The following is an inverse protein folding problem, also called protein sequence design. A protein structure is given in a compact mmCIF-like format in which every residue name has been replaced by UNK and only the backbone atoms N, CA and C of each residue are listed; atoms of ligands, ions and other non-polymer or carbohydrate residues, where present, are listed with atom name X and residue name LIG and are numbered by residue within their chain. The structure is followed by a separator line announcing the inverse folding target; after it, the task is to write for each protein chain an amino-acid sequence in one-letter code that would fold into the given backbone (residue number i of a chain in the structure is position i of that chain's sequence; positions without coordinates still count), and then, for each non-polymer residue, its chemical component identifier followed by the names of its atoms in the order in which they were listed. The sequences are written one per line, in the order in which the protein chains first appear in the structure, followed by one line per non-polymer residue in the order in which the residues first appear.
data_IF_842067484813
#
_entry.id   IF_842067484813
#
_cell.length_a   1.000
_cell.length_b   1.000
_cell.length_c   1.000
_cell.angle_alpha   90.00
_cell.angle_beta   90.00
_cell.angle_gamma   90.00
#
_symmetry.space_group_name_H-M   'P 1'
#
loop_
_entity.id
_entity.type
_entity.pdbx_description
1 polymer ?
#
# COMPACT_ATOMS: atom_id res chain seq x y z
N UNK A 1 8.82 -30.21 18.58
CA UNK A 1 8.41 -31.39 19.63
C UNK A 1 8.55 -30.52 21.48
N UNK A 2 7.27 -30.21 21.31
CA UNK A 2 6.84 -30.11 22.96
C UNK A 2 7.19 -28.96 23.23
N UNK A 3 7.13 -27.45 22.47
CA UNK A 3 6.73 -26.09 22.45
C UNK A 3 5.40 -25.80 23.20
N UNK A 4 4.28 -26.72 22.89
CA UNK A 4 3.09 -26.03 23.26
C UNK A 4 2.18 -25.54 22.60
N UNK A 5 2.51 -25.60 21.26
CA UNK A 5 1.73 -24.86 19.65
C UNK A 5 0.71 -26.33 19.34
N UNK A 6 -0.41 -26.27 19.30
CA UNK A 6 -1.46 -26.99 18.99
C UNK A 6 -1.32 -27.82 17.49
N UNK A 7 -0.21 -27.87 16.71
CA UNK A 7 -0.17 -28.06 15.31
C UNK A 7 1.00 -28.65 15.06
N UNK A 8 1.95 -29.28 16.10
CA UNK A 8 3.42 -30.28 16.07
C UNK A 8 3.05 -31.48 15.72
N UNK A 9 2.12 -31.60 14.80
CA UNK A 9 1.07 -32.76 14.38
C UNK A 9 1.36 -33.62 13.12
N UNK A 10 1.37 -34.54 12.48
CA UNK A 10 1.01 -35.18 11.23
C UNK A 10 -0.43 -34.49 10.91
N UNK A 11 -1.16 -33.92 9.64
CA UNK A 11 -0.53 -33.66 8.94
C UNK A 11 0.55 -32.00 8.69
N UNK A 12 0.27 -31.24 9.81
CA UNK A 12 0.96 -29.94 9.67
C UNK A 12 2.77 -30.14 9.72
N UNK A 13 3.12 -30.83 10.53
CA UNK A 13 4.89 -31.20 9.91
C UNK A 13 5.19 -31.41 8.83
N UNK A 14 4.37 -32.16 8.19
CA UNK A 14 4.94 -32.63 6.31
C UNK A 14 4.29 -32.02 5.69
N UNK A 15 3.26 -31.31 5.62
CA UNK A 15 2.98 -29.97 4.29
C UNK A 15 2.24 -29.32 5.24
N UNK A 16 2.95 -27.77 4.52
CA UNK A 16 2.58 -26.67 4.74
C UNK A 16 1.73 -25.97 3.25
N UNK A 17 0.69 -25.95 3.15
CA UNK A 17 0.30 -24.88 2.28
C UNK A 17 0.29 -23.36 2.30
N UNK A 18 1.23 -22.65 1.49
CA UNK A 18 1.32 -21.68 1.85
C UNK A 18 0.16 -20.87 1.01
N UNK A 19 -0.14 -19.75 1.17
CA UNK A 19 -0.90 -18.40 0.97
C UNK A 19 0.21 -17.29 1.01
N UNK A 20 -0.19 -16.52 -0.52
CA UNK A 20 0.27 -14.81 -0.54
C UNK A 20 0.26 -14.01 1.01
N UNK A 21 1.36 -14.21 1.75
CA UNK A 21 1.33 -12.85 3.01
C UNK A 21 0.42 -11.89 3.08
N UNK A 22 0.18 -11.43 1.73
CA UNK A 22 -0.83 -10.05 1.45
C UNK A 22 -2.45 -10.72 1.68
N UNK A 23 -2.89 -11.65 1.75
CA UNK A 23 -4.10 -12.01 2.62
C UNK A 23 -4.16 -12.17 4.10
N UNK A 24 -3.03 -11.88 4.67
CA UNK A 24 -3.14 -12.00 5.93
C UNK A 24 -2.56 -10.96 6.81
N UNK A 25 -1.54 -9.95 5.86
CA UNK A 25 -1.34 -8.50 6.24
C UNK A 25 -0.72 -7.79 5.00
N UNK A 26 -1.23 -7.22 4.33
CA UNK A 26 -1.17 -6.64 3.10
C UNK A 26 -0.87 -5.63 3.35
N UNK A 27 -0.25 -4.81 4.42
CA UNK A 27 0.36 -3.80 4.84
C UNK A 27 1.70 -4.15 5.70
N UNK A 28 1.83 -5.04 6.23
CA UNK A 28 3.04 -5.84 7.12
C UNK A 28 2.65 -5.14 8.11
N UNK A 29 1.47 -4.99 9.02
CA UNK A 29 1.45 -3.67 10.21
C UNK A 29 2.07 -4.93 11.37
N UNK A 30 1.44 -6.21 11.37
CA UNK A 30 1.40 -7.13 12.54
C UNK A 30 3.22 -6.77 13.28
N UNK A 31 4.26 -7.14 12.18
CA UNK A 31 5.78 -7.31 12.63
C UNK A 31 6.12 -5.96 12.63
N UNK A 32 5.83 -4.97 12.10
CA UNK A 32 6.23 -4.04 12.47
C UNK A 32 5.48 -3.27 13.82
N UNK A 33 4.60 -3.08 14.16
CA UNK A 33 3.79 -2.62 15.76
C UNK A 33 4.57 -3.64 16.80
N UNK A 34 4.88 -4.25 16.64
CA UNK A 34 5.18 -5.26 17.77
C UNK A 34 6.68 -4.73 18.17
N UNK A 35 7.37 -4.50 17.31
CA UNK A 35 8.68 -4.08 17.50
C UNK A 35 9.13 -2.26 17.31
N UNK A 36 8.65 -1.45 16.90
CA UNK A 36 8.62 -0.04 16.19
C UNK A 36 7.45 0.91 17.12
N UNK A 37 8.49 1.85 16.86
CA UNK A 37 7.02 2.94 17.65
C UNK A 37 6.75 4.01 16.46
N UNK A 38 7.66 4.31 15.27
CA UNK A 38 7.36 4.94 14.22
C UNK A 38 7.41 4.06 13.68
N UNK A 39 6.09 4.27 12.48
CA UNK A 39 5.70 2.93 11.71
C UNK A 39 5.33 3.85 10.60
N UNK A 40 5.80 3.45 9.01
CA UNK A 40 6.20 4.26 7.51
C UNK A 40 5.49 3.44 6.65
N UNK A 41 4.29 3.33 6.26
CA UNK A 41 3.04 2.88 5.63
C UNK A 41 3.57 3.43 4.06
N UNK A 42 3.97 2.60 2.91
CA UNK A 42 3.77 2.92 1.63
C UNK A 42 2.61 2.06 1.37
N UNK A 43 1.31 2.55 -0.06
CA UNK A 43 0.42 1.64 0.38
C UNK A 43 0.37 2.21 -1.46
N UNK A 44 0.68 0.83 -1.78
CA UNK A 44 0.31 0.68 -3.52
C UNK A 44 -1.12 0.16 -4.23
N UNK A 45 -1.91 -0.40 -3.33
CA UNK A 45 -2.77 -1.28 -3.33
C UNK A 45 -4.15 -0.51 -4.27
N UNK A 46 -4.22 -1.00 -5.48
CA UNK A 46 -5.72 -0.47 -6.08
C UNK A 46 -6.87 -0.71 -5.46
N UNK A 47 -7.73 0.36 -6.00
CA UNK A 47 -9.16 -0.03 -5.22
C UNK A 47 -9.68 -0.91 -6.69
N UNK A 48 -10.60 -2.03 -6.38
CA UNK A 48 -11.38 -2.61 -7.17
C UNK A 48 -12.41 -1.36 -8.00
N UNK A 49 -12.19 -1.25 -9.16
CA UNK A 49 -13.21 -0.58 -9.74
C UNK A 49 -14.35 -0.95 -10.04
N UNK A 50 -15.47 -0.44 -10.14
CA UNK A 50 -16.85 -0.81 -10.67
C UNK A 50 -16.78 -1.57 -11.68
N UNK A 51 -17.58 -2.44 -12.36
CA UNK A 51 -17.20 -3.29 -13.25
C UNK A 51 -18.98 -3.50 -13.83
N UNK A 52 -19.36 -3.14 -14.87
CA UNK A 52 -21.03 -2.50 -15.21
C UNK A 52 -21.34 -3.73 -15.96
N UNK A 53 -20.73 -5.30 -16.39
CA UNK A 53 -21.13 -6.12 -16.91
C UNK A 53 -20.42 -7.10 -16.31
N UNK A 54 -20.98 -7.86 -14.68
CA UNK A 54 -20.33 -8.92 -14.30
C UNK A 54 -20.03 -10.64 -14.92
N UNK A 55 -18.61 -10.69 -14.99
CA UNK A 55 -18.54 -11.97 -15.82
C UNK A 55 -18.77 -13.24 -14.68
N UNK A 56 -19.91 -13.79 -15.86
CA UNK A 56 -20.58 -14.69 -14.81
C UNK A 56 -20.02 -15.71 -14.09
N UNK A 57 -18.72 -16.46 -14.61
CA UNK A 57 -17.83 -17.21 -14.43
C UNK A 57 -17.32 -17.81 -13.20
N UNK A 58 -17.90 -18.97 -12.29
CA UNK A 58 -17.29 -19.00 -11.08
C UNK A 58 -16.43 -19.00 -10.89
N UNK A 59 -15.06 -18.80 -11.23
CA UNK A 59 -13.74 -19.10 -10.65
C UNK A 59 -13.53 -17.54 -10.68
N UNK A 60 -13.85 -16.24 -11.27
CA UNK A 60 -13.57 -15.07 -11.27
C UNK A 60 -14.63 -14.60 -10.57
N UNK A 61 -15.93 -15.05 -10.46
CA UNK A 61 -16.87 -14.17 -9.04
C UNK A 61 -16.10 -15.03 -7.82
N UNK A 62 -14.82 -16.21 -7.47
CA UNK A 62 -14.63 -16.19 -6.01
C UNK A 62 -13.26 -14.87 -5.92
N UNK A 63 -12.21 -15.16 -7.35
CA UNK A 63 -11.58 -13.44 -7.24
C UNK A 63 -12.28 -12.77 -7.23
N UNK A 64 -13.15 -12.33 -7.49
CA UNK A 64 -14.04 -11.05 -6.75
C UNK A 64 -14.71 -10.81 -5.72
N UNK A 65 -14.88 -11.79 -4.90
CA UNK A 65 -15.44 -12.11 -3.94
C UNK A 65 -13.87 -11.97 -2.98
N UNK A 66 -13.17 -12.46 -3.32
CA UNK A 66 -11.11 -12.16 -2.48
C UNK A 66 -11.11 -10.74 -2.08
N UNK A 67 -11.32 -10.09 -3.79
CA UNK A 67 -10.76 -9.07 -3.67
C UNK A 67 -11.32 -7.95 -3.03
N UNK A 68 -12.69 -8.23 -2.76
CA UNK A 68 -13.71 -7.53 -2.13
C UNK A 68 -13.44 -7.73 -0.68
N UNK A 69 -13.41 -8.37 -0.40
CA UNK A 69 -12.74 -9.01 0.97
C UNK A 69 -11.21 -8.48 1.50
N UNK A 70 -10.56 -7.96 0.36
CA UNK A 70 -9.03 -8.07 0.45
C UNK A 70 -9.43 -6.52 0.63
N UNK A 71 -10.08 -5.61 0.26
CA UNK A 71 -10.45 -4.46 0.14
C UNK A 71 -10.82 -3.80 1.12
N UNK A 72 -11.87 -4.39 1.76
CA UNK A 72 -12.45 -4.41 3.08
C UNK A 72 -11.40 -4.28 4.40
N UNK A 73 -10.56 -4.98 4.72
CA UNK A 73 -9.77 -5.55 4.88
C UNK A 73 -8.19 -4.69 5.13
N UNK A 74 -7.95 -3.89 4.22
CA UNK A 74 -7.31 -3.02 3.76
C UNK A 74 -7.86 -1.84 3.84
N UNK A 75 -8.98 -0.97 3.77
CA UNK A 75 -9.65 0.00 4.37
C UNK A 75 -9.69 0.18 5.48
N UNK A 76 -10.06 -1.03 6.36
CA UNK A 76 -10.12 -1.35 7.88
C UNK A 76 -8.59 -1.21 8.43
N UNK A 77 -7.57 -1.36 7.93
CA UNK A 77 -6.00 -1.78 8.47
C UNK A 77 -5.82 -0.16 8.11
N UNK A 78 -6.04 0.06 6.93
CA UNK A 78 -6.05 2.07 6.80
C UNK A 78 -6.40 2.65 7.65
N UNK A 79 -7.60 2.56 8.25
CA UNK A 79 -8.20 3.21 9.51
C UNK A 79 -7.45 2.82 10.64
N UNK A 80 -6.92 1.57 11.06
CA UNK A 80 -6.55 1.41 12.33
C UNK A 80 -5.19 2.19 12.24
N UNK A 81 -4.41 2.04 11.20
CA UNK A 81 -3.12 3.06 10.95
C UNK A 81 -3.07 4.38 11.62
N UNK A 82 -4.17 5.24 10.37
CA UNK A 82 -4.30 6.48 10.44
C UNK A 82 -4.66 7.00 11.76
N UNK A 83 -5.66 6.39 12.69
CA UNK A 83 -6.17 6.30 13.73
C UNK A 83 -5.06 6.22 15.04
N UNK A 84 -3.94 5.86 14.77
CA UNK A 84 -2.89 4.96 15.55
C UNK A 84 -2.37 6.65 15.58
N UNK A 85 -1.91 7.17 14.54
CA UNK A 85 -1.45 8.15 13.92
C UNK A 85 -2.27 9.75 15.51
N UNK A 86 -3.42 9.65 14.90
CA UNK A 86 -4.43 10.16 15.77
C UNK A 86 -4.11 10.56 16.97
N UNK A 87 -4.55 9.67 17.81
CA UNK A 87 -4.72 8.83 18.52
C UNK A 87 -2.70 9.18 19.69
N UNK A 88 -1.79 9.10 18.93
CA UNK A 88 -0.65 9.43 19.38
C UNK A 88 -0.17 8.07 20.09
N UNK A 89 -0.33 7.13 19.70
CA UNK A 89 -0.56 5.61 19.51
C UNK A 89 0.72 5.01 19.60
N UNK A 90 1.15 6.00 18.16
CA UNK A 90 2.39 5.30 16.85
C UNK A 90 2.69 6.63 16.27
N UNK A 91 3.92 7.01 15.84
CA UNK A 91 4.75 7.98 15.12
C UNK A 91 4.55 7.41 13.91
N UNK A 92 4.88 8.21 12.95
CA UNK A 92 4.39 7.66 11.15
C UNK A 92 4.10 8.74 10.40
N UNK A 93 4.21 8.00 9.05
CA UNK A 93 2.91 8.73 8.25
C UNK A 93 2.13 7.31 7.40
N UNK A 94 1.24 7.58 6.88
CA UNK A 94 0.97 6.48 5.57
C UNK A 94 0.40 7.55 4.20
N UNK A 95 1.36 7.11 3.61
CA UNK A 95 1.03 7.78 1.91
C UNK A 95 0.50 6.38 0.67
N UNK A 96 -0.41 6.74 0.05
CA UNK A 96 -1.21 5.84 -1.51
C UNK A 96 -0.79 6.61 -1.95
N UNK A 97 -0.91 5.14 -3.19
CA UNK A 97 -0.94 5.54 -4.22
C UNK A 97 -2.05 6.66 -5.33
N UNK A 98 -3.59 6.71 -4.42
CA UNK A 98 -4.65 7.49 -4.86
C UNK A 98 -4.30 8.65 -3.95
N UNK A 99 -3.40 8.86 -2.88
CA UNK A 99 -3.12 10.31 -2.27
C UNK A 99 -3.33 11.25 -2.97
N UNK A 100 -4.44 12.18 -3.05
CA UNK A 100 -4.14 13.85 -3.73
C UNK A 100 -2.86 14.17 -2.95
N UNK A 101 -1.58 14.53 -3.64
CA UNK A 101 -0.40 15.30 -2.85
C UNK A 101 -0.53 16.50 -2.32
N UNK A 102 -2.06 17.41 -2.98
CA UNK A 102 -2.26 18.34 -2.23
C UNK A 102 -2.65 18.52 -1.01
N UNK A 103 -3.21 17.02 -0.50
CA UNK A 103 -3.94 17.17 0.77
C UNK A 103 -2.99 17.76 2.08
N UNK A 104 -1.36 16.84 1.97
CA UNK A 104 -0.49 17.47 2.77
C UNK A 104 -0.43 19.07 2.81
N UNK A 105 -0.78 19.84 2.21
CA UNK A 105 -0.56 21.33 2.09
C UNK A 105 0.98 21.58 2.11
N UNK A 106 1.92 21.11 2.05
CA UNK A 106 3.02 21.73 1.33
C UNK A 106 3.22 22.47 0.44
N UNK A 107 3.60 23.65 0.61
CA UNK A 107 3.94 25.06 -0.08
C UNK A 107 4.85 24.76 -1.46
N UNK A 108 5.81 24.11 -1.56
CA UNK A 108 6.85 23.53 -2.39
C UNK A 108 6.83 21.66 -2.27
N UNK A 109 5.60 20.93 -2.81
CA UNK A 109 5.34 19.86 -3.37
C UNK A 109 6.35 19.49 -4.25
N UNK A 110 6.64 17.95 -4.85
CA UNK A 110 7.04 17.78 -5.92
C UNK A 110 5.69 18.05 -7.15
N UNK A 111 6.23 18.50 -7.79
CA UNK A 111 5.12 18.52 -9.13
C UNK A 111 4.07 17.40 -9.47
N UNK A 112 3.45 16.76 -8.94
CA UNK A 112 2.76 16.35 -9.56
C UNK A 112 1.22 16.53 -9.64
N UNK A 113 0.72 16.55 -11.00
CA UNK A 113 -0.73 16.99 -11.18
C UNK A 113 -1.65 15.70 -10.72
N UNK A 114 -2.88 15.77 -10.55
CA UNK A 114 -3.80 14.91 -9.87
C UNK A 114 -4.36 14.35 -10.90
N UNK A 115 -4.51 14.46 -11.99
CA UNK A 115 -5.22 13.71 -13.14
C UNK A 115 -4.19 12.85 -13.91
N UNK A 116 -2.65 13.13 -13.70
CA UNK A 116 -1.28 12.02 -14.05
C UNK A 116 -1.49 11.17 -13.35
N UNK A 117 -1.25 11.41 -11.78
CA UNK A 117 -1.17 10.59 -10.87
C UNK A 117 -2.31 9.39 -10.61
N UNK A 118 -3.95 10.06 -10.41
CA UNK A 118 -5.08 9.05 -11.33
C UNK A 118 -4.58 8.50 -12.27
N UNK A 119 -4.05 8.29 -13.25
CA UNK A 119 -3.65 7.87 -14.14
C UNK A 119 -2.92 6.47 -13.94
N UNK A 120 -1.61 6.75 -13.38
CA UNK A 120 -0.86 6.02 -12.81
C UNK A 120 -1.26 5.11 -11.53
N UNK A 121 -2.29 5.31 -10.89
CA UNK A 121 -2.76 4.61 -9.99
C UNK A 121 -4.05 4.06 -10.19
N UNK A 122 -4.45 4.12 -11.53
CA UNK A 122 -5.11 3.02 -12.72
C UNK A 122 -4.35 1.74 -13.02
N UNK A 123 -2.92 1.83 -12.60
CA UNK A 123 -2.03 0.83 -13.38
C UNK A 123 -2.74 -0.62 -12.55
N UNK A 124 -3.27 -1.71 -13.57
CA UNK A 124 -2.98 -2.94 -13.35
C UNK A 124 -2.15 -3.38 -12.37
N UNK A 125 -2.43 -4.05 -10.83
CA UNK A 125 -1.44 -4.62 -10.00
C UNK A 125 -1.16 -5.97 -10.69
N UNK A 126 -0.15 -6.54 -11.52
CA UNK A 126 0.10 -7.34 -12.09
C UNK A 126 1.22 -8.12 -12.19
N UNK A 127 1.63 -9.42 -12.20
CA UNK A 127 3.09 -10.08 -11.89
C UNK A 127 3.56 -10.08 -13.40
N UNK A 128 3.56 -9.29 -14.18
CA UNK A 128 3.70 -9.12 -15.47
C UNK A 128 5.38 -8.10 -15.81
N UNK A 129 5.75 -8.24 -16.60
CA UNK A 129 7.45 -7.15 -17.22
C UNK A 129 6.60 -5.61 -17.33
N UNK A 130 6.82 -4.63 -16.77
CA UNK A 130 6.18 -3.58 -17.04
C UNK A 130 6.94 -2.62 -17.88
N UNK A 131 6.24 -1.60 -18.70
CA UNK A 131 7.76 -0.71 -19.65
C UNK A 131 7.99 0.58 -18.54
N UNK A 132 9.71 0.29 -19.37
CA UNK A 132 10.61 1.23 -18.28
C UNK A 132 10.05 2.04 -18.07
N UNK A 133 8.92 3.35 -19.13
CA UNK A 133 8.70 4.77 -18.87
C UNK A 133 7.50 4.61 -17.96
N UNK A 134 6.84 3.47 -17.96
CA UNK A 134 5.65 3.44 -16.72
C UNK A 134 6.19 3.54 -15.54
N UNK A 135 7.09 2.31 -15.05
CA UNK A 135 7.85 2.07 -13.82
C UNK A 135 7.96 3.21 -13.30
N UNK A 136 9.21 3.89 -14.25
CA UNK A 136 10.01 5.59 -13.59
C UNK A 136 8.65 6.46 -13.42
N UNK A 137 7.89 6.66 -14.00
CA UNK A 137 7.17 7.73 -13.64
C UNK A 137 6.04 7.44 -12.37
N UNK A 138 5.45 5.51 -12.18
CA UNK A 138 5.41 5.06 -10.60
C UNK A 138 6.14 5.13 -9.44
N UNK A 139 7.43 4.93 -9.83
CA UNK A 139 8.83 5.33 -9.00
C UNK A 139 8.56 6.69 -8.29
N UNK A 140 8.59 7.37 -9.62
CA UNK A 140 8.31 9.16 -9.38
C UNK A 140 7.25 9.67 -8.12
N UNK A 141 6.04 9.07 -8.42
CA UNK A 141 5.05 9.55 -7.49
C UNK A 141 5.00 8.75 -6.81
N UNK A 142 5.50 7.32 -6.46
CA UNK A 142 5.60 6.85 -5.20
C UNK A 142 7.06 7.71 -4.12
N UNK A 143 7.92 8.21 -5.06
CA UNK A 143 8.61 9.31 -3.98
C UNK A 143 8.29 10.37 -3.59
N UNK A 144 7.52 10.82 -4.59
CA UNK A 144 6.99 12.59 -4.50
C UNK A 144 5.65 12.39 -3.56
N UNK A 145 4.99 11.38 -2.86
CA UNK A 145 3.96 11.00 -2.17
C UNK A 145 4.68 11.25 -0.70
N UNK A 146 5.51 10.07 -0.46
CA UNK A 146 6.84 9.70 0.22
C UNK A 146 7.35 11.31 1.03
N UNK A 147 7.99 11.91 0.15
CA UNK A 147 8.65 13.21 0.50
C UNK A 147 7.33 13.88 1.16
N UNK A 148 6.46 14.19 0.35
CA UNK A 148 5.13 14.95 0.91
C UNK A 148 4.84 14.72 2.40
N UNK A 149 4.17 13.59 2.74
CA UNK A 149 4.32 12.53 3.31
C UNK A 149 5.03 13.04 4.96
N UNK A 150 6.35 12.82 4.83
CA UNK A 150 7.09 12.78 5.75
C UNK A 150 7.69 14.12 6.33
N UNK A 151 7.64 15.26 5.10
CA UNK A 151 7.70 16.51 5.57
C UNK A 151 6.88 17.05 6.35
N UNK A 152 5.31 16.64 6.04
CA UNK A 152 4.12 16.52 6.70
C UNK A 152 4.07 16.36 8.60
N UNK A 153 4.29 14.91 8.20
CA UNK A 153 3.75 14.13 9.25
C UNK A 153 4.93 13.24 10.34
N UNK A 154 6.12 13.55 9.73
CA UNK A 154 7.12 13.26 10.84
C UNK A 154 8.09 14.33 10.79
N UNK A 155 8.87 15.06 10.39
CA UNK A 155 9.88 15.77 10.34
C UNK A 155 10.05 16.83 9.01
N UNK A 156 9.28 18.12 9.42
CA UNK A 156 9.25 19.23 8.77
C UNK A 156 10.69 20.09 8.35
N UNK A 157 11.52 19.47 9.13
CA UNK A 157 13.00 20.26 8.87
C UNK A 157 13.49 19.67 7.67
N UNK A 158 13.05 18.67 6.93
CA UNK A 158 13.52 17.78 6.15
C UNK A 158 13.48 18.85 4.61
N UNK A 159 14.55 19.28 3.69
CA UNK A 159 14.46 19.14 3.09
C UNK A 159 13.46 18.70 1.67
N UNK A 160 13.19 19.45 0.36
CA UNK A 160 12.29 18.66 -0.76
C UNK A 160 12.94 17.54 -1.50
N UNK A 161 12.75 16.49 -1.79
CA UNK A 161 13.43 15.22 -2.40
C UNK A 161 13.30 15.55 -4.07
N UNK A 162 13.46 15.36 -4.24
CA UNK A 162 13.37 14.88 -6.03
C UNK A 162 13.38 13.80 -6.50
N UNK A 163 13.11 13.77 -7.90
CA UNK A 163 12.56 12.96 -8.53
C UNK A 163 13.70 11.96 -9.02
N UNK A 164 13.68 10.27 -9.12
CA UNK A 164 15.03 9.16 -9.27
C UNK A 164 14.75 9.37 -10.49
N UNK A 165 13.70 9.74 -11.18
CA UNK A 165 13.78 9.81 -12.65
C UNK A 165 13.66 10.90 -13.12
N UNK A 166 14.35 12.33 -13.43
CA UNK A 166 13.28 13.36 -13.71
C UNK A 166 13.05 13.93 -15.11
N UNK A 167 13.59 12.92 -15.92
CA UNK A 167 12.74 13.16 -17.08
C UNK A 167 11.91 12.50 -17.74
N UNK A 168 11.27 11.71 -17.10
CA UNK A 168 10.36 10.75 -16.95
C UNK A 168 8.86 11.60 -16.39
N UNK A 169 9.26 12.38 -15.67
CA UNK A 169 8.06 13.17 -14.55
C UNK A 169 6.86 11.84 -13.84
N UNK A 170 5.71 12.15 -13.75
CA UNK A 170 4.68 11.42 -13.29
C UNK A 170 3.38 11.07 -14.54
#
# INVERSE_FOLDING_TARGET
PNSGDDLQREPYTKRVVLSDGGVYDNLGLETAWKHYDTILVSDAGGQLKPEEEPKEDWARHSYRVLNLIDNQVRSLRKRQVIQSYCDKARKGAYWGIRTDIADYQLADSLPCPHDLTLALAATPTRLKRMDSDLQERLINWGYAVCDAALRKHVDTSLSKGKFPYPNAGV
#
